data_IF_570364025899
#
_entry.id   IF_570364025899
#
_cell.length_a   1.000
_cell.length_b   1.000
_cell.length_c   1.000
_cell.angle_alpha   90.00
_cell.angle_beta   90.00
_cell.angle_gamma   90.00
#
_symmetry.space_group_name_H-M   'P 1'
#
loop_
_entity.id
_entity.type
_entity.pdbx_description
1 polymer ?
#
# COMPACT_ATOMS: atom_id res chain seq x y z
N UNK A 1 6.79 -29.15 -6.89
CA UNK A 1 7.64 -28.36 -6.39
C UNK A 1 6.33 -28.22 -5.22
N UNK A 2 6.56 -27.96 -4.00
CA UNK A 2 5.67 -27.80 -2.68
C UNK A 2 5.92 -26.35 -2.25
N UNK A 3 5.04 -25.98 -2.36
CA UNK A 3 4.71 -24.02 -1.72
C UNK A 3 4.30 -23.94 0.15
N UNK A 4 4.93 -23.36 0.57
CA UNK A 4 4.76 -23.40 2.18
C UNK A 4 4.56 -21.55 2.05
N UNK A 5 3.34 -21.35 2.73
CA UNK A 5 3.32 -20.11 2.59
C UNK A 5 3.44 -19.81 4.21
N UNK A 6 4.35 -18.29 4.14
CA UNK A 6 4.44 -17.72 4.85
C UNK A 6 4.34 -15.99 5.30
N UNK A 7 3.13 -15.46 6.37
CA UNK A 7 2.76 -14.29 6.43
C UNK A 7 3.84 -13.93 6.95
N UNK A 8 3.83 -12.66 6.34
CA UNK A 8 5.08 -11.57 6.92
C UNK A 8 4.82 -9.74 6.68
N UNK A 9 5.22 -9.02 7.64
CA UNK A 9 4.68 -7.51 7.33
C UNK A 9 5.24 -6.99 6.18
N UNK A 10 4.79 -6.21 5.60
CA UNK A 10 5.29 -6.08 3.93
C UNK A 10 6.57 -5.09 3.85
N UNK A 11 6.66 -4.43 4.77
CA UNK A 11 7.72 -3.64 4.96
C UNK A 11 9.06 -4.63 5.21
N UNK A 12 9.03 -5.47 6.20
CA UNK A 12 10.11 -6.59 6.49
C UNK A 12 10.19 -7.81 5.77
N UNK A 13 9.62 -7.77 4.20
CA UNK A 13 9.92 -9.23 3.66
C UNK A 13 11.43 -8.90 2.72
N UNK A 14 11.45 -7.63 2.38
CA UNK A 14 13.03 -8.07 1.65
C UNK A 14 14.20 -8.17 2.67
N UNK A 15 14.20 -7.36 4.22
CA UNK A 15 14.89 -7.87 4.90
C UNK A 15 14.86 -9.63 5.65
N UNK A 16 13.17 -10.36 5.61
CA UNK A 16 13.38 -11.47 6.04
C UNK A 16 13.71 -12.74 4.46
N UNK A 17 13.61 -12.34 3.34
CA UNK A 17 14.23 -12.86 2.52
C UNK A 17 15.40 -12.89 2.30
N UNK A 18 16.15 -11.63 2.18
CA UNK A 18 17.95 -11.65 2.52
C UNK A 18 18.27 -12.08 3.76
N UNK A 19 17.47 -12.63 4.94
CA UNK A 19 18.11 -13.56 5.96
C UNK A 19 17.39 -14.97 5.32
N UNK A 20 16.72 -15.45 4.24
CA UNK A 20 16.61 -16.56 4.07
C UNK A 20 15.38 -17.38 4.94
N UNK A 21 14.54 -16.38 5.49
CA UNK A 21 12.99 -17.21 6.26
C UNK A 21 12.30 -17.94 5.45
N UNK A 22 12.44 -17.38 4.14
CA UNK A 22 11.91 -17.85 2.48
C UNK A 22 12.29 -17.43 1.66
N UNK A 23 12.10 -18.39 0.42
CA UNK A 23 12.76 -18.55 -1.16
C UNK A 23 12.48 -17.44 -1.96
N UNK A 24 11.08 -17.01 -1.93
CA UNK A 24 10.44 -16.10 -2.85
C UNK A 24 8.92 -15.44 -2.24
N UNK A 25 8.92 -14.02 -3.40
CA UNK A 25 8.17 -12.85 -2.39
C UNK A 25 6.53 -13.17 -3.50
N UNK A 26 6.04 -13.40 -3.43
CA UNK A 26 4.64 -13.38 -4.15
C UNK A 26 3.26 -12.43 -3.21
N UNK A 27 3.72 -11.08 -2.84
CA UNK A 27 2.66 -9.70 -2.51
C UNK A 27 2.77 -8.68 -2.88
N UNK A 28 2.48 -8.59 -4.12
CA UNK A 28 2.09 -7.66 -5.12
C UNK A 28 3.47 -6.40 -4.77
N UNK A 29 4.59 -6.61 -4.72
CA UNK A 29 5.36 -5.78 -4.65
C UNK A 29 5.73 -5.01 -5.70
N UNK A 30 5.81 -3.85 -6.15
CA UNK A 30 6.48 -2.63 -6.97
C UNK A 30 7.87 -2.95 -7.18
N UNK A 31 8.19 -3.30 -8.33
CA UNK A 31 9.44 -3.19 -8.70
C UNK A 31 10.32 -1.41 -8.85
N UNK A 32 11.50 -1.39 -8.19
CA UNK A 32 11.61 0.05 -7.88
C UNK A 32 13.37 -0.49 -8.11
N UNK A 33 13.71 0.67 -8.32
CA UNK A 33 15.11 0.97 -8.01
C UNK A 33 16.24 0.24 -6.93
N UNK A 34 15.53 1.05 -5.69
CA UNK A 34 16.01 0.62 -3.92
C UNK A 34 15.57 -1.07 -4.08
N UNK A 35 14.18 -1.36 -4.47
CA UNK A 35 14.20 -3.01 -4.52
C UNK A 35 15.24 -3.85 -5.02
N UNK A 36 15.40 -3.27 -6.42
CA UNK A 36 16.35 -4.49 -7.42
C UNK A 36 17.70 -4.04 -7.05
N UNK A 37 17.88 -2.93 -6.39
CA UNK A 37 19.00 -3.32 -5.50
C UNK A 37 19.66 -4.21 -4.42
N UNK A 38 18.80 -4.78 -3.83
CA UNK A 38 18.80 -5.32 -3.17
C UNK A 38 18.45 -6.89 -3.33
N UNK A 39 17.07 -7.20 -4.07
CA UNK A 39 16.29 -8.84 -4.67
C UNK A 39 16.52 -8.78 -6.13
N UNK A 40 15.94 -9.62 -6.75
CA UNK A 40 15.90 -10.28 -7.85
C UNK A 40 14.74 -9.54 -8.18
N UNK A 41 14.04 -10.10 -9.29
CA UNK A 41 12.64 -9.88 -9.79
C UNK A 41 12.50 -10.92 -10.68
N UNK A 42 10.87 -11.63 -10.76
CA UNK A 42 10.73 -11.67 -11.90
C UNK A 42 10.13 -10.94 -13.40
N UNK A 43 9.69 -11.64 -14.27
CA UNK A 43 8.87 -10.65 -15.35
C UNK A 43 7.57 -10.41 -14.28
N UNK A 44 7.30 -9.14 -15.05
CA UNK A 44 5.91 -7.94 -14.16
C UNK A 44 4.59 -9.17 -14.29
N UNK A 45 4.17 -9.85 -13.18
CA UNK A 45 3.25 -10.12 -13.24
C UNK A 45 1.91 -9.51 -13.13
N UNK A 46 2.02 -7.95 -12.94
CA UNK A 46 0.77 -7.11 -13.35
C UNK A 46 0.84 -5.73 -12.68
N UNK A 47 0.33 -4.82 -13.16
CA UNK A 47 0.38 -3.53 -12.86
C UNK A 47 -0.65 -2.97 -13.40
N UNK A 48 -1.17 -2.75 -11.60
CA UNK A 48 -2.41 -1.85 -11.43
C UNK A 48 -2.22 -0.90 -10.91
N UNK A 49 -2.47 0.54 -11.02
CA UNK A 49 -2.03 1.63 -10.36
C UNK A 49 -2.90 2.14 -9.33
N UNK A 50 -2.13 2.68 -8.33
CA UNK A 50 -3.02 3.27 -7.30
C UNK A 50 -4.35 4.36 -7.46
N UNK A 51 -5.26 4.07 -6.70
CA UNK A 51 -6.25 4.99 -6.55
C UNK A 51 -6.59 5.31 -5.47
N UNK A 52 -7.13 6.45 -5.26
CA UNK A 52 -7.73 7.33 -4.13
C UNK A 52 -8.71 6.39 -4.02
N UNK A 53 -9.00 6.03 -2.49
CA UNK A 53 -10.08 5.37 -2.08
C UNK A 53 -10.81 5.71 -0.66
N UNK A 54 -12.28 6.44 -0.97
CA UNK A 54 -12.58 7.27 0.03
C UNK A 54 -13.64 6.05 0.54
N UNK A 55 -14.96 6.93 1.19
CA UNK A 55 -16.38 6.42 1.63
C UNK A 55 -17.42 7.08 0.24
N UNK A 56 -18.55 6.27 -0.18
CA UNK A 56 -18.88 6.36 -1.11
C UNK A 56 -19.68 7.40 -0.79
N UNK A 57 -19.84 8.63 -1.82
CA UNK A 57 -20.11 9.69 -1.88
C UNK A 57 -19.59 11.15 -1.31
N UNK A 58 -18.24 10.20 -1.23
CA UNK A 58 -16.79 11.44 -1.11
C UNK A 58 -16.33 12.16 -2.41
N UNK A 59 -16.40 13.59 -1.96
CA UNK A 59 -15.99 14.10 -3.22
C UNK A 59 -14.49 14.82 -3.26
N UNK A 60 -13.48 13.96 -2.55
CA UNK A 60 -12.11 13.81 -2.37
C UNK A 60 -11.35 13.24 -3.59
N UNK A 61 -10.34 14.11 -4.21
CA UNK A 61 -9.78 13.84 -5.35
C UNK A 61 -8.19 13.40 -5.01
N UNK A 62 -7.57 13.38 -5.71
CA UNK A 62 -6.25 12.51 -5.41
C UNK A 62 -4.96 13.34 -5.26
N UNK A 63 -5.22 15.17 -5.13
CA UNK A 63 -4.82 16.05 -5.06
C UNK A 63 -4.22 16.62 -3.72
N UNK A 64 -2.78 17.23 -3.43
CA UNK A 64 -2.87 17.40 -2.11
C UNK A 64 -3.83 18.58 -1.43
N UNK A 65 -4.41 19.56 -2.56
CA UNK A 65 -5.00 20.73 -1.81
C UNK A 65 -6.37 19.85 -1.54
N UNK A 66 -6.82 19.07 -2.47
CA UNK A 66 -7.96 18.46 -2.03
C UNK A 66 -8.01 17.57 -0.40
N UNK A 67 -7.38 17.04 -0.21
CA UNK A 67 -6.46 16.48 0.80
C UNK A 67 -6.25 17.08 2.22
N UNK A 68 -6.05 18.28 1.68
CA UNK A 68 -5.72 19.24 2.85
C UNK A 68 -6.62 19.43 4.36
N UNK A 69 -5.61 18.66 5.87
CA UNK A 69 -6.43 18.62 6.47
C UNK A 69 -7.12 17.61 6.98
N UNK A 70 -7.32 16.69 6.16
CA UNK A 70 -7.69 15.12 6.18
C UNK A 70 -6.39 13.97 6.13
N UNK A 71 -7.18 12.75 6.39
CA UNK A 71 -6.32 11.85 7.35
C UNK A 71 -6.74 10.58 6.36
N UNK A 72 -5.49 10.41 5.40
CA UNK A 72 -4.58 9.27 4.74
C UNK A 72 -4.06 8.01 4.94
N UNK A 73 -5.12 7.26 5.81
CA UNK A 73 -4.18 5.77 5.39
C UNK A 73 -3.05 4.83 4.84
N UNK A 74 -2.19 4.56 4.98
CA UNK A 74 -1.61 4.39 3.92
C UNK A 74 -0.66 3.00 4.46
N UNK A 75 -0.45 1.89 3.72
CA UNK A 75 0.41 1.08 4.04
C UNK A 75 1.93 0.73 4.19
N UNK A 76 2.45 0.21 5.92
CA UNK A 76 4.08 0.81 5.42
C UNK A 76 5.05 -0.08 4.42
N UNK A 77 5.48 0.57 4.38
CA UNK A 77 6.86 -0.36 3.27
C UNK A 77 6.24 -0.06 1.70
N UNK A 78 5.15 0.67 1.68
CA UNK A 78 4.40 0.40 0.39
C UNK A 78 4.92 1.80 -0.51
N UNK A 79 5.00 1.72 -1.95
CA UNK A 79 5.57 2.88 -2.94
C UNK A 79 4.16 3.77 -2.68
N UNK A 80 3.07 3.86 -2.33
CA UNK A 80 2.01 4.77 -2.00
C UNK A 80 2.08 5.33 -0.78
N UNK A 81 2.82 4.63 0.37
CA UNK A 81 3.73 5.23 1.38
C UNK A 81 4.53 6.54 0.86
N UNK A 82 5.21 6.06 0.34
CA UNK A 82 6.87 6.96 0.24
C UNK A 82 5.63 8.44 -0.41
N UNK A 83 5.27 7.92 -1.68
CA UNK A 83 4.41 9.00 -2.50
C UNK A 83 3.62 9.98 -1.75
N UNK A 84 2.48 9.25 -0.80
CA UNK A 84 1.59 10.36 0.22
C UNK A 84 2.74 11.02 1.41
N UNK A 85 3.53 10.34 1.65
CA UNK A 85 4.44 11.20 2.88
C UNK A 85 5.33 12.38 1.91
N UNK A 86 5.95 11.91 0.42
CA UNK A 86 6.77 13.04 0.20
C UNK A 86 5.77 14.08 -0.23
N UNK A 87 4.43 13.32 -1.25
CA UNK A 87 4.25 14.75 -2.02
C UNK A 87 2.37 15.35 -1.49
N UNK A 88 1.70 14.70 -0.15
CA UNK A 88 0.79 15.45 0.29
C UNK A 88 1.21 15.67 1.69
N UNK A 89 1.92 14.24 2.68
CA UNK A 89 2.54 15.29 3.89
C UNK A 89 3.05 16.89 4.15
N UNK A 90 3.87 16.38 3.37
CA UNK A 90 5.01 18.07 2.81
C UNK A 90 4.48 18.90 2.34
N UNK A 91 2.70 19.16 2.26
CA UNK A 91 1.89 19.95 1.99
C UNK A 91 0.66 20.04 2.83
N UNK A 92 1.15 19.71 4.21
CA UNK A 92 -0.17 19.39 5.05
C UNK A 92 -1.07 18.44 5.41
N UNK A 93 -1.28 17.49 4.38
CA UNK A 93 -2.02 16.30 4.70
C UNK A 93 -1.63 15.51 5.78
N UNK A 94 -2.14 15.13 6.20
CA UNK A 94 -2.16 13.91 7.71
C UNK A 94 -2.11 12.41 7.29
N UNK A 95 -0.72 11.99 6.63
CA UNK A 95 -0.84 10.75 6.59
C UNK A 95 -0.53 9.69 7.73
N UNK A 96 -0.82 8.90 7.66
CA UNK A 96 -1.32 7.90 8.94
C UNK A 96 -0.59 5.97 8.37
N UNK A 97 0.81 6.18 8.86
CA UNK A 97 1.68 4.32 8.34
C UNK A 97 0.83 3.49 8.95
N UNK A 98 0.06 2.96 8.46
CA UNK A 98 -0.43 1.20 9.26
C UNK A 98 0.64 -0.13 8.73
N UNK A 99 0.47 -0.72 9.76
CA UNK A 99 0.99 -1.60 9.82
C UNK A 99 0.86 -2.71 8.62
N UNK A 100 -0.43 -3.25 7.83
CA UNK A 100 -1.17 -3.70 7.00
C UNK A 100 -2.09 -2.80 7.01
N UNK A 101 -2.86 -3.33 5.40
CA UNK A 101 -3.78 -2.74 4.85
C UNK A 101 -5.25 -3.52 5.13
N UNK A 102 -5.24 -4.29 6.01
CA UNK A 102 -6.41 -4.49 7.06
C UNK A 102 -7.10 -4.02 7.69
N UNK A 103 -6.04 -3.04 8.48
CA UNK A 103 -5.62 -2.26 9.58
C UNK A 103 -6.23 -0.83 8.84
N UNK A 104 -5.79 -0.45 7.66
CA UNK A 104 -6.33 0.46 7.02
C UNK A 104 -7.50 0.48 7.11
N UNK A 105 -8.08 -0.60 5.74
CA UNK A 105 -9.71 -0.68 5.79
C UNK A 105 -10.24 -0.65 6.88
N UNK A 106 -10.12 -0.97 7.83
CA UNK A 106 -11.08 -1.03 9.10
C UNK A 106 -10.66 0.24 9.79
N UNK A 107 -10.23 1.32 9.33
CA UNK A 107 -10.22 2.69 9.85
C UNK A 107 -10.46 3.30 9.02
N UNK A 108 -10.43 3.15 7.42
CA UNK A 108 -11.53 4.12 6.72
C UNK A 108 -13.08 3.63 7.05
N UNK A 109 -13.17 2.30 7.39
CA UNK A 109 -14.81 1.71 7.44
C UNK A 109 -15.23 2.58 8.58
N UNK A 110 -14.55 2.55 9.80
CA UNK A 110 -15.16 3.05 10.79
C UNK A 110 -14.85 4.72 10.73
N UNK A 111 -14.40 5.47 10.00
CA UNK A 111 -14.10 6.64 9.55
C UNK A 111 -13.46 7.32 11.00
N UNK A 112 -11.97 6.20 11.19
CA UNK A 112 -11.09 7.08 11.72
C UNK A 112 -9.86 7.83 10.43
N UNK A 113 -9.85 7.70 9.42
CA UNK A 113 -9.21 8.40 8.10
C UNK A 113 -10.39 8.41 7.74
N UNK A 114 -10.02 9.59 6.44
CA UNK A 114 -11.35 10.24 5.22
C UNK A 114 -10.73 8.91 4.27
N UNK A 115 -9.56 8.44 3.68
CA UNK A 115 -9.28 7.81 2.50
C UNK A 115 -8.20 7.00 2.78
N UNK A 116 -7.95 6.27 1.68
CA UNK A 116 -6.42 5.46 1.77
C UNK A 116 -6.10 5.52 -0.13
N UNK A 117 -4.78 4.92 -0.27
CA UNK A 117 -4.34 4.86 -1.61
C UNK A 117 -3.61 3.41 -1.48
N UNK A 118 -4.50 2.42 -1.67
CA UNK A 118 -4.18 1.08 -2.06
C UNK A 118 -4.19 1.02 -3.81
N UNK A 119 -3.58 -0.49 -4.26
CA UNK A 119 -3.92 -0.61 -5.46
C UNK A 119 -5.44 -1.46 -5.27
N UNK A 120 -6.10 -1.14 -6.06
CA UNK A 120 -7.20 -1.25 -5.94
C UNK A 120 -7.70 -3.37 -6.32
N UNK A 121 -8.38 -3.87 -5.58
CA UNK A 121 -8.47 -4.98 -6.04
C UNK A 121 -9.45 -5.12 -6.88
N UNK A 122 -9.19 -6.04 -8.05
CA UNK A 122 -10.61 -6.80 -8.39
C UNK A 122 -11.70 -6.98 -7.86
N UNK A 123 -12.58 -6.59 -6.74
CA UNK A 123 -13.60 -7.11 -6.06
C UNK A 123 -14.40 -7.50 -7.25
N UNK A 124 -15.37 -8.68 -7.60
CA UNK A 124 -16.27 -9.07 -8.21
C UNK A 124 -17.47 -8.13 -7.56
N UNK A 125 -18.40 -7.40 -8.15
CA UNK A 125 -19.55 -6.43 -6.96
C UNK A 125 -20.58 -8.06 -6.30
N UNK A 126 -20.23 -7.44 -5.19
CA UNK A 126 -21.43 -8.05 -4.47
C UNK A 126 -22.73 -7.87 -5.15
N UNK A 127 -22.94 -9.46 -5.42
CA UNK A 127 -24.35 -9.65 -5.93
C UNK A 127 -25.41 -9.16 -4.63
#
# INVERSE_FOLDING_TARGET
>A
MKCEWVETAYDSIIPALNAKKFDAVLSAMAITPKRKAQVNFTDVLYNIPSVLVAKKGSTLDATAEALKGKVIGVSQGTTQETYAMAVWQSKGVQVVSYQNQDAVNLDLESGRIDATLPTPRRQKPAF
#
